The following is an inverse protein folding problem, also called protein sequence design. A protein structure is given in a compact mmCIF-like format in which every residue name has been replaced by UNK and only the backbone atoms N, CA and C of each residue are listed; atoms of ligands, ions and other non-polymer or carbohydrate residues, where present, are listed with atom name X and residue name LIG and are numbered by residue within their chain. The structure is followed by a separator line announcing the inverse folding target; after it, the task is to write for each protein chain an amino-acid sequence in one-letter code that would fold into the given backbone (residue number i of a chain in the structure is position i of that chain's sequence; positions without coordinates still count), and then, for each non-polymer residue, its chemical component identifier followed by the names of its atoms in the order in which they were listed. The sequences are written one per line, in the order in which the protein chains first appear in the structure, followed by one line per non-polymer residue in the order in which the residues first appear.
data_IF_288989764257
#
_entry.id   IF_288989764257
#
_cell.length_a   1.000
_cell.length_b   1.000
_cell.length_c   1.000
_cell.angle_alpha   90.00
_cell.angle_beta   90.00
_cell.angle_gamma   90.00
#
_symmetry.space_group_name_H-M   'P 1'
#
loop_
_entity.id
_entity.type
_entity.pdbx_description
1 polymer ?
#
# COMPACT_ATOMS: atom_id res chain seq x y z
N UNK A 1 14.17 11.76 -6.91
CA UNK A 1 13.87 10.37 -6.54
C UNK A 1 13.00 10.00 -5.26
N UNK A 2 14.00 9.97 -3.78
CA UNK A 2 13.44 9.95 -2.96
C UNK A 2 11.85 10.13 -2.50
N UNK A 3 11.65 11.35 -2.28
CA UNK A 3 9.78 11.68 -2.24
C UNK A 3 8.93 11.13 -3.58
N UNK A 4 9.55 10.84 -5.05
CA UNK A 4 8.65 10.42 -5.72
C UNK A 4 8.18 8.74 -5.15
N UNK A 5 9.78 7.90 -4.40
CA UNK A 5 9.33 6.71 -4.03
C UNK A 5 8.06 6.32 -2.80
N UNK A 6 8.29 7.23 -2.14
CA UNK A 6 7.63 7.74 -1.12
C UNK A 6 5.99 8.23 -1.24
N UNK A 7 5.64 8.72 -2.18
CA UNK A 7 4.58 9.65 -2.58
C UNK A 7 3.63 7.81 -3.21
N UNK A 8 4.34 7.39 -3.98
CA UNK A 8 4.31 5.91 -4.76
C UNK A 8 3.53 5.13 -3.61
N UNK A 9 4.98 4.82 -2.59
CA UNK A 9 4.44 4.24 -1.71
C UNK A 9 3.32 4.70 -0.65
N UNK A 10 3.10 5.69 -0.89
CA UNK A 10 1.79 6.41 0.15
C UNK A 10 0.26 5.78 -1.09
N UNK A 11 0.48 6.35 -2.01
CA UNK A 11 -0.42 5.87 -2.86
C UNK A 11 -1.33 4.18 -3.04
N UNK A 12 0.05 3.73 -3.36
CA UNK A 12 -0.30 2.65 -3.22
C UNK A 12 -0.24 1.39 -1.85
N UNK A 13 -0.11 2.25 -0.90
CA UNK A 13 -1.00 1.82 0.27
C UNK A 13 -2.26 1.89 0.75
N UNK A 14 -2.87 2.95 0.22
CA UNK A 14 -4.33 4.06 -0.04
C UNK A 14 -5.05 3.00 -0.59
N UNK A 15 -4.39 2.89 -1.53
CA UNK A 15 -5.34 1.99 -2.76
C UNK A 15 -5.73 0.73 -2.43
N UNK A 16 -4.81 -0.22 -1.74
CA UNK A 16 -4.67 -1.75 -1.28
C UNK A 16 -5.89 -1.04 -0.29
N UNK A 17 -5.09 -0.54 0.57
CA UNK A 17 -6.53 0.03 1.97
C UNK A 17 -7.92 -0.02 1.63
N UNK A 18 -8.13 0.69 0.60
CA UNK A 18 -9.57 1.18 -0.21
C UNK A 18 -9.88 -0.47 -0.59
N UNK A 19 -9.48 -1.43 -1.38
CA UNK A 19 -9.67 -2.02 -2.15
C UNK A 19 -9.93 -2.95 -1.55
N UNK A 20 -8.59 -3.42 0.08
CA UNK A 20 -9.66 -4.34 0.95
C UNK A 20 -10.56 -4.14 1.62
N UNK A 21 -10.76 -2.89 1.86
CA UNK A 21 -12.12 -2.34 2.33
C UNK A 21 -13.40 -2.04 1.68
N UNK A 22 -13.62 -2.16 0.71
CA UNK A 22 -14.90 -2.25 -0.16
C UNK A 22 -15.54 -3.31 0.04
N UNK A 23 -16.97 -3.32 -0.03
CA UNK A 23 -18.08 -4.14 0.23
C UNK A 23 -17.33 -5.52 -0.51
N UNK A 24 -17.84 -6.35 -0.25
CA UNK A 24 -16.70 -8.11 -0.19
C UNK A 24 -15.29 -7.73 -0.96
N UNK A 25 -14.51 -7.16 -0.50
CA UNK A 25 -13.54 -6.73 -0.87
C UNK A 25 -12.70 -7.61 0.00
N UNK A 26 -11.82 -8.45 0.00
CA UNK A 26 -10.31 -8.86 0.60
C UNK A 26 -9.52 -8.19 0.29
N UNK A 27 -8.25 -8.96 1.53
CA UNK A 27 -7.17 -9.19 1.59
C UNK A 27 -5.89 -9.33 0.57
N UNK A 28 -6.44 -10.18 -0.27
CA UNK A 28 -5.77 -10.49 -1.12
C UNK A 28 -5.99 -9.62 -2.20
N UNK A 29 -7.11 -8.94 -2.72
CA UNK A 29 -7.69 -8.31 -3.52
C UNK A 29 -7.07 -6.86 -3.14
N UNK A 30 -6.66 -6.50 -2.14
CA UNK A 30 -6.07 -5.16 -1.63
C UNK A 30 -4.89 -5.00 -1.80
N UNK A 31 -3.96 -6.07 -1.68
CA UNK A 31 -2.48 -7.09 -2.47
C UNK A 31 -2.20 -6.96 -3.25
N UNK A 32 -3.51 -7.02 -3.96
CA UNK A 32 -2.80 -7.13 -5.30
C UNK A 32 -2.86 -5.34 -6.36
N UNK A 33 -3.68 -4.70 -6.00
CA UNK A 33 -4.08 -3.72 -6.15
C UNK A 33 -2.99 -2.24 -5.55
N UNK A 34 -2.57 -3.02 -4.26
CA UNK A 34 -0.95 -2.24 -3.58
C UNK A 34 -0.01 -2.05 -4.78
N UNK A 35 0.37 -3.49 -5.05
CA UNK A 35 1.62 -4.17 -5.55
C UNK A 35 1.29 -3.34 -7.20
N UNK A 36 0.75 -3.38 -7.96
CA UNK A 36 0.17 -2.78 -9.07
C UNK A 36 0.50 -1.49 -9.11
N UNK A 37 0.02 -0.23 -8.04
CA UNK A 37 0.15 0.56 -7.83
C UNK A 37 1.89 1.07 -8.03
N UNK A 38 2.63 -0.06 -6.74
CA UNK A 38 3.60 0.11 -6.34
C UNK A 38 4.40 0.17 -7.47
N UNK A 39 4.50 -0.83 -8.47
CA UNK A 39 5.41 -1.24 -9.32
C UNK A 39 5.16 -0.74 -10.61
N UNK A 40 5.39 1.18 -10.82
CA UNK A 40 5.81 1.79 -11.71
C UNK A 40 7.24 2.28 -11.61
N UNK A 41 8.36 1.62 -11.51
CA UNK A 41 9.81 1.69 -11.44
C UNK A 41 9.99 2.83 -10.36
N UNK A 42 9.64 3.26 -9.59
CA UNK A 42 10.25 3.91 -8.56
C UNK A 42 10.53 3.63 -7.31
N UNK A 43 10.16 2.17 -7.14
CA UNK A 43 10.27 1.16 -5.71
C UNK A 43 11.43 -0.18 -6.62
N UNK A 44 12.24 -0.71 -5.97
CA UNK A 44 12.54 -2.06 -5.98
C UNK A 44 12.74 -2.85 -4.00
N UNK A 45 12.23 -3.76 -4.32
CA UNK A 45 12.26 -4.82 -3.41
C UNK A 45 10.53 -4.35 -2.77
N UNK A 46 9.72 -4.35 -3.36
CA UNK A 46 8.27 -3.83 -3.39
C UNK A 46 7.84 -5.34 -2.26
N UNK A 47 7.41 -4.78 -1.30
CA UNK A 47 6.37 -5.66 -0.17
C UNK A 47 5.32 -4.83 0.06
N UNK A 48 4.12 -5.79 0.18
CA UNK A 48 2.68 -5.27 0.61
C UNK A 48 2.14 -6.22 1.25
N UNK A 49 1.64 -5.67 2.39
CA UNK A 49 1.12 -6.19 3.62
C UNK A 49 -0.42 -5.65 3.63
N UNK A 50 -1.40 -6.17 3.76
CA UNK A 50 -2.78 -5.68 3.40
C UNK A 50 -3.68 -7.09 4.57
N UNK A 51 -4.22 -6.12 5.75
CA UNK A 51 -5.33 -6.56 6.25
C UNK A 51 -7.00 -5.97 6.07
N UNK A 52 -7.45 -7.02 6.17
CA UNK A 52 -8.86 -6.29 6.01
C UNK A 52 -9.48 -6.98 7.57
N UNK A 53 -9.35 -5.56 8.62
CA UNK A 53 -10.78 -5.71 9.81
C UNK A 53 -12.32 -5.36 9.75
N UNK A 54 -12.50 -5.35 10.88
CA UNK A 54 -14.22 -5.50 10.71
C UNK A 54 -14.77 -4.04 10.49
N UNK A 55 -13.64 -3.23 10.60
CA UNK A 55 -14.20 -1.86 11.09
C UNK A 55 -12.78 -1.21 10.18
N UNK A 56 -11.97 -1.21 10.65
CA UNK A 56 -10.68 -0.89 9.45
C UNK A 56 -10.14 -1.56 8.81
N UNK A 57 -9.67 -1.59 7.98
CA UNK A 57 -8.84 -1.95 6.37
C UNK A 57 -7.45 -1.40 6.73
N UNK A 58 -6.34 -2.81 6.88
CA UNK A 58 -5.28 -1.63 6.67
C UNK A 58 -4.19 -2.07 5.30
N UNK A 59 -2.89 -1.40 4.63
CA UNK A 59 -2.47 -1.46 3.74
C UNK A 59 -1.08 -0.89 3.89
N UNK A 60 0.28 -1.96 4.16
CA UNK A 60 1.62 -1.40 4.10
C UNK A 60 2.19 -1.90 3.15
N UNK A 61 2.74 -0.75 2.99
CA UNK A 61 3.81 -1.01 1.60
C UNK A 61 5.31 -0.45 2.23
N UNK A 62 6.22 -1.44 1.59
CA UNK A 62 7.62 -1.41 2.02
C UNK A 62 8.22 -1.44 0.62
N UNK A 63 9.59 -0.45 0.80
CA UNK A 63 10.25 -0.95 -0.47
C UNK A 63 11.70 -0.41 -0.28
N UNK A 64 12.51 -0.03 -1.17
CA UNK A 64 13.70 0.57 -1.62
C UNK A 64 13.48 1.78 -2.77
N UNK A 65 14.08 2.79 -2.05
CA UNK A 65 13.80 3.90 -2.78
C UNK A 65 15.41 3.91 -4.03
N UNK A 66 14.92 4.26 -5.56
CA UNK A 66 16.21 4.14 -5.83
C UNK A 66 17.19 5.45 -5.66
N UNK A 67 17.84 5.41 -5.12
CA UNK A 67 19.17 5.93 -4.72
C UNK A 67 19.97 6.50 -5.63
N UNK A 68 20.03 7.79 -5.93
CA UNK A 68 21.25 8.27 -6.84
C UNK A 68 22.86 8.21 -6.61
N UNK A 69 23.10 8.00 -4.72
CA UNK A 69 24.26 7.87 -4.23
C UNK A 69 24.43 6.56 -4.26
N UNK A 70 25.29 5.72 -4.41
CA UNK A 70 25.70 4.72 -4.46
C UNK A 70 26.53 4.69 -2.92
N UNK A 71 25.88 3.42 -1.96
CA UNK A 71 26.24 2.87 -1.23
C UNK A 71 24.83 3.05 0.28
N UNK A 72 24.07 4.15 -0.27
CA UNK A 72 22.98 4.33 0.67
C UNK A 72 21.49 3.79 0.78
N UNK A 73 21.18 2.72 0.29
CA UNK A 73 19.81 2.05 -0.03
C UNK A 73 19.23 3.01 1.30
N UNK A 74 17.87 3.80 0.98
CA UNK A 74 16.84 3.98 1.73
C UNK A 74 15.45 3.03 1.77
N UNK A 75 15.57 2.63 2.53
CA UNK A 75 14.01 1.95 3.20
C UNK A 75 13.24 2.67 3.75
N UNK A 76 11.91 2.39 3.00
CA UNK A 76 10.71 2.94 3.40
C UNK A 76 9.81 1.91 3.74
N UNK A 77 8.74 2.44 5.00
CA UNK A 77 7.52 1.68 5.35
C UNK A 77 6.41 3.15 5.19
N UNK A 78 5.71 2.31 4.45
CA UNK A 78 4.58 3.44 4.50
C UNK A 78 2.86 2.78 4.65
N UNK A 79 2.27 3.30 5.45
CA UNK A 79 0.91 2.64 5.99
C UNK A 79 -0.06 3.50 5.45
N UNK A 80 -1.47 2.93 5.25
CA UNK A 80 -2.56 3.33 4.82
C UNK A 80 -3.55 2.92 5.59
N UNK A 81 -4.86 3.41 6.15
CA UNK A 81 -5.60 2.35 6.87
C UNK A 81 -7.30 3.51 5.96
N UNK A 82 -8.27 2.80 5.83
CA UNK A 82 -9.47 2.83 5.54
C UNK A 82 -10.33 1.96 6.40
N UNK A 83 -11.60 3.00 6.27
CA UNK A 83 -13.04 2.27 7.00
C UNK A 83 -13.49 1.37 6.06
N UNK A 84 -13.65 0.36 6.77
CA UNK A 84 -14.11 -1.17 6.17
C UNK A 84 -15.92 -0.75 5.73
N UNK A 85 -16.41 -1.05 4.42
CA UNK A 85 -17.88 -1.12 4.19
C UNK A 85 -18.51 -2.04 4.66
N UNK A 86 -19.78 -1.85 5.27
CA UNK A 86 -20.70 -2.92 5.51
C UNK A 86 -21.84 -2.35 5.29
N UNK A 87 -22.91 -3.40 5.26
CA UNK A 87 -23.93 -3.10 5.28
C UNK A 87 -24.96 -3.00 6.61
N UNK A 88 -25.01 -1.82 7.19
CA UNK A 88 -25.92 -1.55 7.81
C UNK A 88 -27.51 -1.88 7.65
N UNK A 89 -27.96 -3.17 8.23
CA UNK A 89 -29.44 -2.83 8.20
C UNK A 89 -30.47 -1.65 8.93
N UNK A 90 -31.33 -1.37 8.04
CA UNK A 90 -32.25 -0.08 8.80
C UNK A 90 -33.02 -0.54 9.59
#
# INVERSE_FOLDING_TARGET
MYSWAETTAQAAAQDGARAAAAFNGTAAHGRAVALAAADNGSLDTIRTDVRRGPRISSATVTGRALAVIPLFPVTFSVTADAPTERLTQP
#
